data_IF_812266135497
#
_entry.id   IF_812266135497
#
_cell.length_a   1.000
_cell.length_b   1.000
_cell.length_c   1.000
_cell.angle_alpha   90.00
_cell.angle_beta   90.00
_cell.angle_gamma   90.00
#
_symmetry.space_group_name_H-M   'P 1'
#
loop_
_entity.id
_entity.type
_entity.pdbx_description
1 polymer ?
#
# COMPACT_ATOMS: atom_id res chain seq x y z
N UNK A 1 3.72 -27.26 -2.04
CA UNK A 1 2.36 -26.80 -2.05
C UNK A 1 2.48 -24.63 -1.77
N UNK A 2 2.40 -24.27 -2.90
CA UNK A 2 3.08 -23.25 -2.28
C UNK A 2 1.55 -21.80 -1.98
N UNK A 3 2.48 -21.30 -1.04
CA UNK A 3 2.04 -19.85 -0.18
C UNK A 3 1.80 -19.21 -1.05
N UNK A 4 0.73 -19.11 -2.06
CA UNK A 4 0.13 -17.97 -2.93
C UNK A 4 -0.12 -16.80 -2.11
N UNK A 5 0.23 -16.75 -0.91
CA UNK A 5 0.27 -15.54 0.08
C UNK A 5 0.90 -14.11 -0.58
N UNK A 6 0.36 -13.04 -0.74
CA UNK A 6 0.88 -11.60 -1.12
C UNK A 6 2.02 -11.20 0.06
N UNK A 7 3.34 -11.58 -0.43
CA UNK A 7 4.29 -11.59 0.59
C UNK A 7 4.66 -10.02 0.33
N UNK A 8 5.24 -8.97 1.11
CA UNK A 8 5.96 -7.89 1.13
C UNK A 8 6.74 -7.91 1.06
N UNK A 9 7.29 -7.95 0.00
CA UNK A 9 8.94 -8.19 -0.38
C UNK A 9 9.40 -7.13 -1.03
N UNK A 10 10.61 -6.68 -1.96
CA UNK A 10 11.65 -5.18 -2.23
C UNK A 10 10.93 -5.34 -3.28
N UNK A 11 10.34 -5.95 -4.30
CA UNK A 11 9.72 -6.24 -5.67
C UNK A 11 8.32 -6.14 -5.79
N UNK A 12 7.89 -6.35 -4.56
CA UNK A 12 5.90 -6.60 -4.65
C UNK A 12 5.62 -5.88 -3.84
N UNK A 13 5.88 -4.50 -2.60
CA UNK A 13 5.45 -3.52 -2.19
C UNK A 13 4.78 -2.49 -3.25
N UNK A 14 5.53 -1.95 -4.35
CA UNK A 14 4.90 -1.45 -5.41
C UNK A 14 3.16 -1.59 -5.21
N UNK A 15 2.75 -3.08 -6.11
CA UNK A 15 1.90 -3.33 -5.92
C UNK A 15 1.24 -3.28 -5.48
N UNK A 16 1.42 -4.06 -3.38
CA UNK A 16 0.56 -4.19 -2.78
C UNK A 16 0.18 -2.82 -2.25
N UNK A 17 0.65 -1.59 -2.74
CA UNK A 17 0.58 -0.21 -2.37
C UNK A 17 0.01 0.27 -2.79
N UNK A 18 0.27 -0.02 -4.10
CA UNK A 18 -1.42 0.35 -5.29
C UNK A 18 -2.34 0.28 -5.21
N UNK A 19 -2.48 -1.56 -4.49
CA UNK A 19 -4.29 -1.87 -4.56
C UNK A 19 -4.42 -1.42 -3.41
N UNK A 20 -3.73 -1.00 -2.27
CA UNK A 20 -4.39 -0.49 -0.98
C UNK A 20 -4.40 1.05 -0.72
N UNK A 21 -4.35 1.25 -2.11
CA UNK A 21 -4.76 2.83 -2.23
C UNK A 21 -6.07 2.76 -3.40
N UNK A 22 -6.01 1.48 -4.11
CA UNK A 22 -7.00 1.96 -4.99
C UNK A 22 -8.56 1.27 -4.05
N UNK A 23 -8.12 0.54 -3.32
CA UNK A 23 -9.50 -0.04 -2.34
C UNK A 23 -9.65 1.09 -1.33
N UNK A 24 -9.02 1.85 -0.81
CA UNK A 24 -8.96 3.10 0.18
C UNK A 24 -9.98 4.07 -0.68
N UNK A 25 -9.67 4.53 -1.85
CA UNK A 25 -10.48 5.28 -2.85
C UNK A 25 -11.84 4.84 -2.93
N UNK A 26 -12.18 3.51 -3.19
CA UNK A 26 -13.08 2.99 -3.65
C UNK A 26 -13.91 2.87 -2.01
N UNK A 27 -13.81 3.10 -0.88
CA UNK A 27 -14.32 3.54 0.17
C UNK A 27 -14.73 4.83 0.84
N UNK A 28 -13.77 5.42 0.36
CA UNK A 28 -13.67 7.10 0.60
C UNK A 28 -14.94 7.34 -0.53
N UNK A 29 -14.67 7.12 -1.90
CA UNK A 29 -15.14 7.97 -2.23
C UNK A 29 -16.33 6.94 -3.40
N UNK A 30 -17.33 7.17 -3.17
CA UNK A 30 -18.72 6.41 -3.84
C UNK A 30 -18.46 6.26 -4.77
N UNK A 31 -17.43 6.58 -5.79
CA UNK A 31 -17.27 6.89 -7.12
C UNK A 31 -16.97 5.16 -7.96
N UNK A 32 -16.67 4.99 -9.16
CA UNK A 32 -16.53 3.85 -9.08
C UNK A 32 -14.86 3.78 -9.45
N UNK A 33 -14.46 4.21 -8.99
CA UNK A 33 -12.50 3.95 -8.83
C UNK A 33 -12.22 2.57 -9.74
N UNK A 34 -12.09 2.69 -10.38
CA UNK A 34 -11.57 0.89 -11.29
C UNK A 34 -9.58 1.62 -11.23
N UNK A 35 -9.32 -0.13 -11.08
CA UNK A 35 -8.05 0.03 -11.64
C UNK A 35 -7.43 -0.21 -12.94
N UNK A 36 -8.45 -0.01 -14.30
CA UNK A 36 -8.15 0.41 -15.48
C UNK A 36 -8.45 2.16 -15.13
N UNK A 37 -8.63 2.96 -14.71
CA UNK A 37 -8.28 4.56 -14.64
C UNK A 37 -6.92 4.61 -14.14
N UNK A 38 -6.07 3.52 -13.71
CA UNK A 38 -4.34 4.18 -13.36
C UNK A 38 -3.84 3.37 -14.05
N UNK A 39 -4.28 2.83 -15.41
CA UNK A 39 -3.47 1.48 -16.33
C UNK A 39 -2.56 3.23 -16.74
N UNK A 40 -3.08 4.44 -17.80
CA UNK A 40 -2.20 5.55 -18.02
C UNK A 40 -0.94 5.96 -17.14
N UNK A 41 -1.15 5.47 -15.48
CA UNK A 41 -0.27 6.14 -15.03
C UNK A 41 1.20 5.32 -14.49
N UNK A 42 0.35 4.11 -14.79
CA UNK A 42 1.01 2.52 -14.32
C UNK A 42 1.47 1.79 -15.57
N UNK A 43 1.98 2.09 -16.59
CA UNK A 43 1.83 1.04 -17.33
C UNK A 43 2.22 -0.65 -17.43
N UNK A 44 3.74 -0.25 -16.31
CA UNK A 44 3.89 -1.81 -15.86
C UNK A 44 3.08 -2.64 -15.24
N UNK A 45 1.87 -2.31 -15.07
CA UNK A 45 0.65 -2.85 -14.27
C UNK A 45 -0.55 -3.78 -15.07
N UNK A 46 -0.10 -4.86 -14.76
CA UNK A 46 -0.96 -6.07 -15.97
C UNK A 46 -2.62 -6.01 -14.83
N UNK A 47 -3.49 -5.63 -15.91
CA UNK A 47 -4.57 -5.16 -15.42
C UNK A 47 -5.12 -6.18 -15.28
N UNK A 48 -5.07 -7.94 -15.78
CA UNK A 48 -5.27 -9.09 -15.27
C UNK A 48 -4.88 -9.40 -13.84
N UNK A 49 -3.72 -9.53 -13.57
CA UNK A 49 -2.68 -9.85 -12.80
C UNK A 49 -3.38 -8.50 -11.17
N UNK A 50 -3.71 -7.68 -11.42
CA UNK A 50 -3.92 -6.20 -10.48
C UNK A 50 -5.67 -6.89 -10.10
N UNK A 51 -6.63 -7.51 -10.55
CA UNK A 51 -7.65 -7.78 -10.30
C UNK A 51 -7.55 -9.11 -8.88
N UNK A 52 -6.47 -9.83 -9.56
CA UNK A 52 -6.38 -11.02 -8.47
C UNK A 52 -5.81 -10.63 -7.42
N UNK A 53 -4.51 -9.39 -7.80
CA UNK A 53 -4.10 -9.04 -6.40
C UNK A 53 -4.97 -8.40 -5.34
N UNK A 54 -5.81 -7.53 -5.62
CA UNK A 54 -6.87 -6.80 -5.02
C UNK A 54 -7.57 -7.63 -3.96
N UNK A 55 -8.00 -8.62 -4.75
CA UNK A 55 -8.65 -9.67 -4.19
C UNK A 55 -8.45 -10.61 -2.68
N UNK A 56 -7.05 -10.94 -3.29
CA UNK A 56 -5.67 -11.36 -2.32
C UNK A 56 -5.65 -10.74 -1.21
N UNK A 57 -5.47 -9.28 -1.54
CA UNK A 57 -5.11 -8.09 -0.59
C UNK A 57 -6.76 -7.25 0.42
N UNK A 58 -7.44 -8.12 -0.19
CA UNK A 58 -9.20 -7.40 0.81
C UNK A 58 -9.06 -9.19 1.35
N UNK A 59 -8.87 -10.27 0.86
CA UNK A 59 -8.59 -11.51 2.23
C UNK A 59 -7.67 -11.36 3.15
N UNK A 60 -6.29 -10.46 2.94
CA UNK A 60 -5.32 -10.30 4.04
C UNK A 60 -5.55 -9.49 5.19
N UNK A 61 -6.39 -8.41 4.77
CA UNK A 61 -7.02 -7.20 5.60
C UNK A 61 -8.03 -8.07 6.26
N UNK A 62 -8.68 -9.38 6.15
CA UNK A 62 -9.89 -9.62 6.42
C UNK A 62 -11.17 -9.15 6.05
N UNK A 63 -11.18 -8.55 4.61
CA UNK A 63 -12.20 -6.99 4.41
C UNK A 63 -12.56 -6.53 4.96
N UNK A 64 -11.46 -5.96 6.20
CA UNK A 64 -11.70 -4.99 6.78
C UNK A 64 -10.88 -3.70 6.34
N UNK A 65 -11.60 -2.68 6.00
CA UNK A 65 -11.50 -1.74 5.46
C UNK A 65 -11.27 0.08 5.64
N UNK A 66 -12.07 -0.71 6.94
CA UNK A 66 -12.06 0.37 8.25
C UNK A 66 -10.66 0.69 8.57
N UNK A 67 -10.46 2.50 8.74
CA UNK A 67 -9.72 2.46 10.06
C UNK A 67 -9.53 3.59 10.65
N UNK A 68 -9.96 2.67 12.46
CA UNK A 68 -10.38 3.73 13.28
C UNK A 68 -9.19 4.99 14.27
N UNK A 69 -9.40 6.16 14.03
CA UNK A 69 -9.03 7.14 14.43
C UNK A 69 -7.97 6.27 15.13
N UNK A 70 -7.90 5.93 16.02
CA UNK A 70 -6.80 6.08 16.96
C UNK A 70 -5.74 5.28 15.97
N UNK A 71 -6.13 4.17 15.74
CA UNK A 71 -5.09 3.37 14.83
C UNK A 71 -4.55 3.70 13.83
N UNK A 72 -4.89 5.25 13.12
CA UNK A 72 -4.20 5.86 12.03
C UNK A 72 -3.37 6.80 12.84
N UNK A 73 -3.81 7.34 14.40
CA UNK A 73 -2.56 8.37 14.66
C UNK A 73 -1.45 8.24 15.06
N UNK A 74 -1.78 6.29 15.72
CA UNK A 74 -0.84 5.36 16.11
C UNK A 74 0.28 4.98 14.87
N UNK A 75 -0.26 4.79 13.91
CA UNK A 75 0.76 4.24 12.31
C UNK A 75 1.63 5.66 11.89
N UNK A 76 0.61 6.41 12.05
CA UNK A 76 1.05 8.28 11.70
C UNK A 76 2.29 8.38 12.72
N UNK A 77 2.06 8.49 13.72
CA UNK A 77 3.49 9.23 14.84
C UNK A 77 4.47 7.88 14.83
N UNK A 78 4.06 6.85 14.16
CA UNK A 78 5.18 5.61 14.23
C UNK A 78 6.06 5.87 12.86
N UNK A 79 5.31 6.25 11.94
CA UNK A 79 5.79 6.38 10.37
C UNK A 79 6.29 7.88 10.50
N UNK A 80 6.23 8.82 11.34
CA UNK A 80 6.84 10.53 11.58
C UNK A 80 8.31 10.26 12.64
N UNK A 81 7.70 9.04 13.75
CA UNK A 81 9.22 8.85 14.24
C UNK A 81 9.99 8.30 13.29
N UNK A 82 10.33 7.09 12.65
CA UNK A 82 11.12 6.42 11.79
C UNK A 82 11.79 7.74 10.45
N UNK A 83 10.78 8.65 10.52
CA UNK A 83 10.91 9.35 9.12
C UNK A 83 12.43 10.92 9.79
N UNK A 84 11.69 10.85 11.11
CA UNK A 84 12.97 11.74 11.25
C UNK A 84 14.06 10.84 11.94
N UNK A 85 14.24 9.87 12.39
CA UNK A 85 15.19 8.98 12.77
C UNK A 85 16.16 8.78 11.39
N UNK A 86 15.74 8.65 10.62
CA UNK A 86 16.47 8.21 9.25
C UNK A 86 16.88 9.74 8.59
N UNK A 87 16.05 10.80 8.67
CA UNK A 87 16.38 12.23 8.45
C UNK A 87 18.08 12.69 9.42
N UNK A 88 18.15 12.11 10.54
CA UNK A 88 19.05 12.26 11.57
C UNK A 88 20.09 11.19 11.03
N UNK A 89 19.86 10.16 10.48
CA UNK A 89 21.08 9.24 10.34
C UNK A 89 21.92 9.64 9.15
N UNK A 90 21.06 10.62 7.83
CA UNK A 90 21.31 10.60 6.78
C UNK A 90 22.46 11.96 7.30
N UNK A 91 22.05 12.96 8.23
CA UNK A 91 23.01 13.69 8.24
C UNK A 91 24.09 13.56 9.10
N UNK A 92 23.84 11.97 9.56
CA UNK A 92 25.43 11.76 9.77
C UNK A 92 26.32 10.80 8.94
N UNK A 93 25.69 10.49 7.79
CA UNK A 93 26.14 9.93 6.41
C UNK A 93 26.72 10.52 5.84
N UNK A 94 26.63 11.95 5.32
CA UNK A 94 26.88 13.21 4.26
C UNK A 94 27.98 13.67 5.33
N UNK A 95 28.75 12.97 6.34
CA UNK A 95 29.70 13.95 7.27
C UNK A 95 31.14 13.05 7.13
N UNK A 96 31.03 11.87 6.88
CA UNK A 96 32.02 10.64 6.50
C UNK A 96 32.69 10.43 5.10
#
# INVERSE_FOLDING_TARGET
MGDEGLTLCARTWRPALLMAIVIASKVVYDEKVYLADYRDMLPEFCLDAASAQELELLKLVNYNTTVRRGQYARYYYALEDVARNQSSNQIFAARS
#
